data_IF_814323700827
#
_entry.id   IF_814323700827
#
_cell.length_a   1.000
_cell.length_b   1.000
_cell.length_c   1.000
_cell.angle_alpha   90.00
_cell.angle_beta   90.00
_cell.angle_gamma   90.00
#
_symmetry.space_group_name_H-M   'P 1'
#
loop_
_entity.id
_entity.type
_entity.pdbx_description
1 polymer ?
#
# COMPACT_ATOMS: atom_id res chain seq x y z
N UNK A 1 0.27 22.61 10.25
CA UNK A 1 -0.19 21.24 10.03
C UNK A 1 0.71 20.31 11.40
N UNK A 2 -0.04 19.46 11.87
CA UNK A 2 0.52 18.80 13.09
C UNK A 2 1.36 17.82 12.53
N UNK A 3 2.57 17.39 13.62
CA UNK A 3 3.91 17.16 12.80
C UNK A 3 3.51 15.28 12.84
N UNK A 4 3.36 14.55 11.40
CA UNK A 4 3.21 13.47 12.03
C UNK A 4 4.27 12.45 12.38
N UNK A 5 4.07 11.36 12.71
CA UNK A 5 4.83 10.61 13.17
C UNK A 5 5.47 9.66 12.47
N UNK A 6 6.54 8.46 13.11
CA UNK A 6 7.42 8.34 12.15
C UNK A 6 6.16 7.35 11.47
N UNK A 7 5.50 6.41 11.89
CA UNK A 7 4.63 5.52 11.23
C UNK A 7 3.38 6.01 11.02
N UNK A 8 3.40 7.23 10.57
CA UNK A 8 2.34 7.46 10.02
C UNK A 8 3.18 8.12 8.81
N UNK A 9 4.28 8.74 8.39
CA UNK A 9 5.56 8.55 7.55
C UNK A 9 5.53 7.45 6.94
N UNK A 10 5.50 6.33 7.34
CA UNK A 10 5.92 5.23 7.22
C UNK A 10 4.12 4.42 6.12
N UNK A 11 3.48 5.01 6.90
CA UNK A 11 2.39 4.04 6.23
C UNK A 11 2.20 5.39 4.74
N UNK A 12 2.47 6.57 4.68
CA UNK A 12 2.23 7.45 3.35
C UNK A 12 3.54 6.47 2.76
N UNK A 13 4.77 6.58 3.07
CA UNK A 13 5.80 6.13 2.19
C UNK A 13 5.84 4.96 1.03
N UNK A 14 5.01 3.80 2.67
CA UNK A 14 4.21 2.47 1.57
C UNK A 14 3.59 3.10 0.48
N UNK A 15 2.07 3.45 0.85
CA UNK A 15 1.46 4.04 0.08
C UNK A 15 1.69 4.35 -1.75
N UNK A 16 2.44 5.31 -1.20
CA UNK A 16 3.65 5.94 -2.25
C UNK A 16 4.23 5.40 -2.95
N UNK A 17 4.55 4.07 -2.38
CA UNK A 17 5.47 3.06 -2.98
C UNK A 17 5.15 2.33 -3.84
N UNK A 18 4.06 1.94 -3.53
CA UNK A 18 2.79 0.98 -3.95
C UNK A 18 2.05 1.79 -5.59
N UNK A 19 2.04 2.64 -5.73
CA UNK A 19 0.88 3.57 -6.83
C UNK A 19 2.72 3.85 -7.60
N UNK A 20 4.29 4.15 -6.99
CA UNK A 20 5.01 3.68 -7.67
C UNK A 20 5.09 2.55 -8.90
N UNK A 21 5.39 1.29 -8.30
CA UNK A 21 5.21 0.18 -8.60
C UNK A 21 4.29 -0.23 -9.36
N UNK A 22 3.46 0.54 -9.06
CA UNK A 22 2.04 0.31 -10.44
C UNK A 22 2.55 0.89 -12.12
N UNK A 23 3.83 1.46 -12.20
CA UNK A 23 4.34 2.00 -13.18
C UNK A 23 5.24 0.86 -14.19
N UNK A 24 5.64 -0.11 -13.46
CA UNK A 24 6.19 -0.92 -13.71
C UNK A 24 5.43 -2.39 -14.36
N UNK A 25 4.19 -2.20 -14.05
CA UNK A 25 3.14 -3.02 -14.55
C UNK A 25 2.49 -2.80 -16.14
N UNK A 26 1.95 -3.66 -16.78
CA UNK A 26 1.37 -3.54 -18.37
C UNK A 26 0.11 -2.44 -18.19
N UNK A 27 0.32 -1.72 -19.32
CA UNK A 27 -0.59 -0.51 -18.72
C UNK A 27 -2.30 -0.43 -18.90
N UNK A 28 -2.63 -1.47 -19.56
CA UNK A 28 -3.88 -2.17 -19.64
C UNK A 28 -4.19 -2.71 -18.40
N UNK A 29 -3.39 -3.18 -17.11
CA UNK A 29 -3.43 -3.71 -15.75
C UNK A 29 -3.36 -2.43 -14.71
N UNK A 30 -2.91 -1.56 -15.20
CA UNK A 30 -2.27 -0.03 -14.09
C UNK A 30 -3.38 0.34 -12.98
N UNK A 31 -4.68 0.28 -13.80
CA UNK A 31 -6.00 0.86 -13.18
C UNK A 31 -5.84 -0.47 -11.81
N UNK A 32 -6.48 -1.65 -12.12
CA UNK A 32 -6.60 -2.52 -11.27
C UNK A 32 -5.56 -2.58 -10.40
N UNK A 33 -4.40 -2.37 -10.40
CA UNK A 33 -3.25 -2.11 -9.09
C UNK A 33 -3.12 -0.44 -8.30
N UNK A 34 -3.86 0.07 -9.25
CA UNK A 34 -4.55 1.50 -8.33
C UNK A 34 -5.60 1.58 -7.25
N UNK A 35 -6.61 0.77 -7.79
CA UNK A 35 -7.70 0.28 -7.15
C UNK A 35 -7.75 -0.65 -6.02
N UNK A 36 -6.93 -1.25 -6.45
CA UNK A 36 -6.37 -2.52 -5.18
C UNK A 36 -5.70 -2.00 -4.14
N UNK A 37 -4.64 -1.15 -4.42
CA UNK A 37 -3.83 -0.36 -3.42
C UNK A 37 -4.83 0.60 -2.57
N UNK A 38 -5.47 1.39 -3.58
CA UNK A 38 -6.70 2.44 -2.50
C UNK A 38 -7.36 1.67 -1.76
N UNK A 39 -8.08 0.90 -2.10
CA UNK A 39 -9.04 0.27 -1.34
C UNK A 39 -8.48 -0.92 0.26
N UNK A 40 -6.96 -1.60 -0.25
CA UNK A 40 -6.27 -1.96 0.68
C UNK A 40 -5.96 -0.57 1.96
N UNK A 41 -5.67 0.36 1.52
CA UNK A 41 -5.47 1.65 2.35
C UNK A 41 -6.87 2.40 2.93
N UNK A 42 -7.93 2.37 2.14
CA UNK A 42 -9.46 2.76 2.83
C UNK A 42 -10.09 1.86 3.66
N UNK A 43 -9.75 0.56 3.76
CA UNK A 43 -10.28 -0.11 4.62
C UNK A 43 -9.88 -0.05 5.75
N UNK A 44 -8.71 0.62 6.06
CA UNK A 44 -8.16 0.84 7.31
C UNK A 44 -7.90 2.44 8.12
N UNK A 45 -9.28 2.93 7.44
CA UNK A 45 -9.07 4.65 7.48
C UNK A 45 -9.00 5.19 9.37
N UNK A 46 -10.32 4.09 9.60
CA UNK A 46 -10.85 4.52 11.06
C UNK A 46 -9.87 3.87 11.74
N UNK A 47 -8.60 3.39 11.55
CA UNK A 47 -7.66 3.00 13.00
C UNK A 47 -7.35 3.73 13.71
N UNK A 48 -7.49 3.67 14.47
CA UNK A 48 -6.72 4.53 16.12
C UNK A 48 -5.19 4.90 15.66
N UNK A 49 -4.80 6.20 15.42
CA UNK A 49 -3.42 6.67 15.31
C UNK A 49 -2.68 6.04 16.28
N UNK A 50 -3.24 5.78 17.71
CA UNK A 50 -2.52 5.07 18.55
C UNK A 50 -2.41 3.73 18.78
N UNK A 51 -2.94 2.87 18.10
CA UNK A 51 -2.74 1.44 17.75
C UNK A 51 -1.33 1.15 16.99
N UNK A 52 -0.50 1.23 17.38
CA UNK A 52 0.80 0.95 16.57
C UNK A 52 1.25 -0.49 16.30
N UNK A 53 0.31 -1.29 17.09
CA UNK A 53 0.87 -2.71 16.85
C UNK A 53 0.43 -3.09 15.81
N UNK A 54 -1.45 -2.62 15.67
CA UNK A 54 -2.06 -3.28 14.64
C UNK A 54 -1.47 -2.55 13.02
N UNK A 55 -0.95 -0.75 13.12
CA UNK A 55 -0.25 -0.40 12.20
C UNK A 55 1.03 -0.69 11.77
N UNK A 56 1.90 -1.14 12.87
CA UNK A 56 3.06 -2.01 12.39
C UNK A 56 2.94 -3.06 11.61
N UNK A 57 1.85 -3.69 12.24
CA UNK A 57 1.23 -5.62 11.35
C UNK A 57 0.54 -5.06 10.17
N UNK A 58 0.52 -4.08 9.88
CA UNK A 58 -0.05 -3.79 8.52
C UNK A 58 0.63 -3.32 7.10
N UNK A 59 1.80 -2.40 8.05
CA UNK A 59 2.80 -2.39 7.24
C UNK A 59 3.94 -2.69 6.92
N UNK A 60 4.21 -4.00 7.89
CA UNK A 60 5.01 -5.46 7.46
C UNK A 60 4.03 -6.49 6.84
N UNK A 61 3.32 -6.32 6.32
CA UNK A 61 2.04 -7.25 5.61
C UNK A 61 2.47 -6.27 4.42
N UNK A 62 1.73 -5.08 4.33
CA UNK A 62 1.76 -4.65 2.73
C UNK A 62 3.35 -4.71 2.12
N UNK A 63 4.04 -4.38 3.09
CA UNK A 63 5.46 -4.48 2.69
C UNK A 63 5.76 -5.60 1.90
N UNK A 64 5.57 -6.99 2.28
CA UNK A 64 5.78 -8.03 1.82
C UNK A 64 4.04 -8.03 0.79
N UNK A 65 3.41 -7.82 0.53
CA UNK A 65 2.63 -7.68 -0.36
C UNK A 65 3.13 -6.73 -1.82
N UNK A 66 3.47 -5.89 -1.64
CA UNK A 66 4.28 -5.11 -2.69
C UNK A 66 5.57 -5.30 -3.19
N UNK A 67 6.20 -6.29 -2.31
CA UNK A 67 7.87 -7.06 -2.92
C UNK A 67 7.73 -8.13 -4.34
N UNK A 68 5.70 -8.73 -3.54
CA UNK A 68 4.96 -10.08 -4.11
C UNK A 68 4.60 -9.52 -5.62
N UNK A 69 3.81 -8.56 -5.95
CA UNK A 69 2.95 -7.85 -7.02
C UNK A 69 4.45 -6.76 -7.64
N UNK A 70 5.65 -6.64 -7.22
CA UNK A 70 6.29 -6.43 -8.44
C UNK A 70 6.97 -7.46 -9.01
N UNK A 71 7.00 -8.64 -8.92
CA UNK A 71 7.42 -9.61 -9.57
C UNK A 71 6.75 -9.41 -11.20
N UNK A 72 7.60 -9.62 -11.89
CA UNK A 72 7.41 -9.50 -13.38
C UNK A 72 6.01 -10.38 -13.90
N UNK A 73 6.28 -11.80 -12.99
CA UNK A 73 5.12 -12.53 -13.31
C UNK A 73 3.93 -12.05 -13.20
N UNK A 74 3.79 -11.30 -12.01
CA UNK A 74 2.68 -10.90 -11.64
C UNK A 74 2.41 -9.91 -12.87
N UNK A 75 1.18 -9.93 -13.47
CA UNK A 75 0.74 -8.90 -14.23
C UNK A 75 -0.42 -8.23 -14.46
N UNK A 76 -1.17 -8.86 -13.36
CA UNK A 76 -2.76 -8.01 -13.36
C UNK A 76 -3.21 -8.69 -11.50
N UNK A 77 -3.98 -7.54 -11.10
CA UNK A 77 -4.72 -8.64 -10.00
C UNK A 77 -6.72 -8.00 -10.19
N UNK A 78 -7.05 -8.83 -10.04
CA UNK A 78 -8.53 -8.61 -10.16
C UNK A 78 -8.95 -8.96 -8.85
N UNK A 79 -10.06 -8.35 -9.01
CA UNK A 79 -11.19 -8.25 -7.27
C UNK A 79 -11.66 -9.39 -7.55
#
# INVERSE_FOLDING_TARGET
MARLSGLQRDVLSLYRQCLRAVKEKPASTRENFRDFARSEFRQHMELNKKDFGTIEYLLRRGRKQLDTYRDEGIQNVSR
#
